data_IF_040498930016
#
_entry.id   IF_040498930016
#
_cell.length_a   1.000
_cell.length_b   1.000
_cell.length_c   1.000
_cell.angle_alpha   90.00
_cell.angle_beta   90.00
_cell.angle_gamma   90.00
#
_symmetry.space_group_name_H-M   'P 1'
#
loop_
_entity.id
_entity.type
_entity.pdbx_description
1 polymer ?
#
# COMPACT_ATOMS: atom_id res chain seq x y z
N UNK A 1 26.45 -7.11 -4.72
CA UNK A 1 25.97 -5.84 -4.00
C UNK A 1 24.53 -5.33 -4.89
N UNK A 2 23.17 -5.89 -4.30
CA UNK A 2 22.11 -5.59 -5.06
C UNK A 2 20.72 -4.71 -3.95
N UNK A 3 21.67 -4.57 -2.16
CA UNK A 3 20.90 -4.31 -1.73
C UNK A 3 20.41 -2.77 -1.84
N UNK A 4 21.14 -1.93 -1.90
CA UNK A 4 21.10 -0.53 -1.87
C UNK A 4 19.93 0.25 -2.37
N UNK A 5 19.63 -0.27 -3.91
CA UNK A 5 18.47 0.13 -4.40
C UNK A 5 16.93 0.59 -3.96
N UNK A 6 16.54 -0.61 -3.26
CA UNK A 6 15.36 -0.87 -3.01
C UNK A 6 14.86 -0.20 -1.71
N UNK A 7 16.22 0.38 -0.82
CA UNK A 7 15.66 1.13 0.49
C UNK A 7 15.53 2.56 0.17
N UNK A 8 15.94 2.97 -0.67
CA UNK A 8 15.55 4.42 -0.94
C UNK A 8 14.30 5.00 -1.16
N UNK A 9 13.36 3.90 -1.73
CA UNK A 9 12.04 4.01 -2.40
C UNK A 9 10.72 4.14 -1.48
N UNK A 10 11.36 3.21 -0.36
CA UNK A 10 10.61 3.23 1.20
C UNK A 10 10.17 4.48 1.93
N UNK A 11 11.54 5.53 1.62
CA UNK A 11 11.82 6.58 2.79
C UNK A 11 11.19 7.43 1.69
N UNK A 12 11.50 7.83 0.17
CA UNK A 12 10.82 8.65 -0.46
C UNK A 12 8.99 8.43 0.04
N UNK A 13 8.30 7.43 -0.68
CA UNK A 13 6.99 6.99 0.09
C UNK A 13 6.45 7.71 1.48
N UNK A 14 7.18 7.65 2.43
CA UNK A 14 6.74 8.41 3.44
C UNK A 14 7.31 10.09 3.79
N UNK A 15 7.85 10.34 2.99
CA UNK A 15 8.37 11.86 2.38
C UNK A 15 6.68 12.61 1.62
N UNK A 16 6.66 11.44 0.79
CA UNK A 16 5.24 12.23 -0.08
C UNK A 16 3.87 12.14 0.76
N UNK A 17 3.55 10.97 1.49
CA UNK A 17 2.52 10.92 2.26
C UNK A 17 2.64 12.18 3.63
N UNK A 18 3.85 12.26 3.96
CA UNK A 18 3.64 13.63 5.31
C UNK A 18 3.26 14.65 4.04
N UNK A 19 4.23 15.03 2.34
CA UNK A 19 3.70 16.00 1.64
C UNK A 19 2.30 16.28 1.85
N UNK A 20 1.51 15.21 1.07
CA UNK A 20 0.00 15.15 0.61
C UNK A 20 -0.41 15.28 1.60
N UNK A 21 -0.33 15.48 3.11
CA UNK A 21 -0.67 15.50 4.42
C UNK A 21 -0.72 17.40 4.63
N UNK A 22 0.16 17.64 3.51
CA UNK A 22 0.88 19.24 4.00
C UNK A 22 1.32 19.77 5.14
N UNK A 23 2.27 18.40 5.89
CA UNK A 23 2.71 18.62 6.77
C UNK A 23 4.23 18.43 6.49
N UNK A 24 4.98 19.19 7.43
CA UNK A 24 6.24 19.16 7.39
C UNK A 24 6.88 17.47 8.42
N UNK A 25 8.12 16.93 7.88
CA UNK A 25 8.70 15.86 8.61
C UNK A 25 8.93 15.98 10.33
N UNK A 26 9.10 17.35 10.89
CA UNK A 26 9.04 17.66 12.21
C UNK A 26 7.19 17.92 12.51
N UNK A 27 6.70 18.36 12.00
CA UNK A 27 5.51 18.24 12.43
C UNK A 27 5.14 16.68 12.34
N UNK A 28 5.30 15.91 11.50
CA UNK A 28 4.52 14.67 11.63
C UNK A 28 5.76 14.00 12.64
N UNK A 29 6.99 13.88 12.79
CA UNK A 29 7.29 13.48 14.13
C UNK A 29 6.91 13.61 15.33
N UNK A 30 6.76 14.91 15.70
CA UNK A 30 5.95 15.30 17.15
C UNK A 30 4.47 14.56 16.63
N UNK A 31 3.87 14.62 16.03
CA UNK A 31 2.34 14.51 15.68
C UNK A 31 2.25 12.52 16.25
N UNK A 32 3.24 11.41 15.72
CA UNK A 32 3.82 10.58 16.17
C UNK A 32 4.10 10.19 17.42
N UNK A 33 4.55 10.94 18.34
CA UNK A 33 5.58 10.70 19.58
C UNK A 33 6.63 10.02 19.13
N UNK A 34 7.43 10.79 17.81
CA UNK A 34 8.55 10.03 17.73
C UNK A 34 9.44 11.17 17.48
N UNK A 35 10.80 11.29 17.79
CA UNK A 35 11.95 12.20 18.11
C UNK A 35 11.85 12.51 16.60
N UNK A 36 12.42 13.93 16.02
CA UNK A 36 12.63 14.03 15.02
C UNK A 36 13.94 13.59 14.64
N UNK A 37 14.89 13.13 15.56
CA UNK A 37 16.60 12.58 14.96
C UNK A 37 16.09 10.97 14.75
N UNK A 38 15.30 10.86 15.31
CA UNK A 38 15.27 9.01 14.64
C UNK A 38 14.29 8.71 13.82
N UNK A 39 13.01 9.81 13.18
CA UNK A 39 12.49 9.90 12.03
C UNK A 39 13.37 9.88 10.97
N UNK A 40 14.37 11.27 11.21
CA UNK A 40 15.27 11.49 9.89
C UNK A 40 16.11 10.70 9.51
N UNK A 41 16.93 9.47 10.87
CA UNK A 41 17.93 8.18 10.76
C UNK A 41 17.18 7.67 10.12
N UNK A 42 15.68 6.90 10.43
CA UNK A 42 14.89 5.94 9.47
C UNK A 42 14.80 6.48 7.78
N UNK A 43 14.80 7.45 7.81
CA UNK A 43 14.58 8.41 6.54
C UNK A 43 15.54 8.04 5.32
N UNK A 44 17.17 8.26 6.57
CA UNK A 44 18.63 8.53 5.83
C UNK A 44 19.13 7.00 5.65
N UNK A 45 18.69 6.05 7.01
CA UNK A 45 19.45 4.89 7.04
C UNK A 45 18.22 3.73 6.27
N UNK A 46 17.39 4.25 5.99
CA UNK A 46 16.35 3.39 5.66
C UNK A 46 15.46 2.37 6.28
N UNK A 47 13.97 2.56 6.06
CA UNK A 47 12.81 2.12 6.55
C UNK A 47 13.23 0.24 6.85
N UNK A 48 14.53 -0.81 6.19
CA UNK A 48 14.35 -1.60 6.21
C UNK A 48 15.19 -1.95 7.79
N UNK A 49 15.91 -0.93 8.05
CA UNK A 49 16.83 -0.93 9.67
C UNK A 49 16.22 -0.62 10.67
N UNK A 50 14.78 0.03 10.80
CA UNK A 50 14.03 0.42 11.77
C UNK A 50 12.97 -0.16 12.50
N UNK A 51 13.39 -0.28 14.02
CA UNK A 51 12.66 -0.92 14.99
C UNK A 51 11.18 -1.41 14.08
N UNK A 52 10.49 -2.13 14.47
CA UNK A 52 8.97 -2.81 13.65
C UNK A 52 8.01 -1.61 14.41
N UNK A 53 8.30 -1.48 15.80
CA UNK A 53 7.46 -0.25 16.60
C UNK A 53 7.61 0.80 16.09
N UNK A 54 8.96 1.72 15.55
CA UNK A 54 8.85 2.41 15.34
C UNK A 54 8.03 3.14 13.04
N UNK A 55 8.37 1.86 12.77
CA UNK A 55 7.50 1.72 11.66
C UNK A 55 6.13 1.56 11.87
N UNK A 56 5.45 0.63 12.76
CA UNK A 56 4.02 0.56 13.22
C UNK A 56 3.49 1.86 13.36
N UNK A 57 4.23 3.03 14.48
CA UNK A 57 3.85 4.51 14.28
C UNK A 57 4.08 5.67 13.11
N UNK A 58 4.53 5.49 12.48
CA UNK A 58 5.04 5.97 11.34
C UNK A 58 3.47 5.60 10.28
N UNK A 59 3.45 4.06 10.16
CA UNK A 59 2.11 3.46 9.21
C UNK A 59 1.17 4.04 10.00
N UNK A 60 0.77 4.01 11.41
CA UNK A 60 -0.53 4.47 11.90
C UNK A 60 -0.99 6.13 11.15
N UNK A 61 0.74 6.82 11.83
CA UNK A 61 -0.36 8.27 11.23
C UNK A 61 0.26 8.45 9.74
N UNK A 62 0.43 7.68 8.90
CA UNK A 62 0.42 7.84 7.78
C UNK A 62 -1.67 7.08 7.53
N UNK A 63 -1.98 6.91 8.23
CA UNK A 63 -2.79 5.63 7.57
C UNK A 63 -2.70 4.67 6.75
N UNK A 64 -1.36 3.65 6.19
CA UNK A 64 -0.97 3.35 5.23
C UNK A 64 -0.81 2.33 6.12
N UNK A 65 -1.03 0.80 4.84
CA UNK A 65 -0.97 -0.47 5.64
C UNK A 65 0.59 -0.17 5.63
N UNK A 66 1.18 -1.40 6.72
CA UNK A 66 2.69 -1.75 6.74
C UNK A 66 3.14 -2.53 5.08
N UNK A 67 2.12 -3.14 4.75
CA UNK A 67 2.68 -3.98 3.40
C UNK A 67 3.18 -3.09 2.28
N UNK A 68 2.41 -1.33 2.12
CA UNK A 68 2.53 -0.71 1.25
C UNK A 68 4.09 -0.40 1.30
N UNK A 69 4.55 -0.10 2.39
CA UNK A 69 6.07 -0.02 2.77
C UNK A 69 6.84 -1.19 2.64
N UNK A 70 6.82 -2.51 2.49
CA UNK A 70 6.89 -3.41 1.99
C UNK A 70 7.62 -4.50 0.90
N UNK A 71 6.59 -4.03 0.05
CA UNK A 71 6.09 -4.10 -1.50
C UNK A 71 7.24 -3.25 -2.48
N UNK A 72 8.01 -3.82 -3.49
CA UNK A 72 8.45 -3.51 -4.40
C UNK A 72 7.29 -2.96 -5.45
N UNK A 73 6.16 -2.94 -5.26
CA UNK A 73 4.95 -2.78 -5.76
C UNK A 73 4.07 -1.87 -5.22
N UNK A 74 4.21 -0.45 -5.81
CA UNK A 74 3.28 0.48 -5.47
C UNK A 74 2.28 0.39 -5.00
N UNK A 75 1.81 1.07 -3.46
CA UNK A 75 0.60 0.75 -3.16
C UNK A 75 -0.07 1.72 -4.87
N UNK A 76 -1.14 0.95 -5.36
CA UNK A 76 -1.59 1.92 -6.23
C UNK A 76 -2.69 2.05 -5.77
N UNK A 77 -3.40 3.49 -5.81
CA UNK A 77 -4.56 3.89 -5.02
C UNK A 77 -5.30 3.10 -5.08
N UNK A 78 -6.02 2.97 -3.89
CA UNK A 78 -6.99 1.75 -4.28
C UNK A 78 -7.74 2.13 -5.08
N UNK A 79 -8.06 1.28 -5.99
CA UNK A 79 -8.72 1.38 -7.31
C UNK A 79 -9.95 1.44 -6.55
N UNK A 80 -10.80 2.32 -6.34
CA UNK A 80 -11.71 2.82 -6.82
C UNK A 80 -12.57 2.65 -7.88
N UNK A 81 -12.16 1.74 -8.37
CA UNK A 81 -13.53 0.61 -9.30
C UNK A 81 -15.01 1.05 -8.06
N UNK A 82 -15.96 1.67 -8.82
CA UNK A 82 -17.22 1.49 -7.93
C UNK A 82 -17.35 0.40 -6.85
N UNK A 83 -17.66 0.45 -5.76
CA UNK A 83 -17.97 -0.44 -4.82
C UNK A 83 -18.88 -1.22 -5.55
N UNK A 84 -18.67 -2.87 -5.98
CA UNK A 84 -19.29 -3.64 -6.46
C UNK A 84 -20.89 -3.48 -6.30
N UNK A 85 -21.77 -3.30 -7.55
CA UNK A 85 -23.10 -3.15 -6.89
C UNK A 85 -23.37 -4.00 -6.57
N UNK A 86 -24.68 -4.25 -6.01
CA UNK A 86 -25.35 -5.41 -5.47
C UNK A 86 -25.28 -6.78 -6.83
N UNK A 87 -25.45 -6.26 -7.69
CA UNK A 87 -26.21 -7.17 -9.34
C UNK A 87 -24.38 -7.38 -9.12
N UNK A 88 -23.30 -7.25 -9.29
CA UNK A 88 -21.87 -7.47 -9.64
C UNK A 88 -21.78 -8.31 -8.59
N UNK A 89 -21.88 -8.23 -7.55
CA UNK A 89 -21.80 -9.12 -5.95
C UNK A 89 -22.44 -10.22 -6.52
N UNK A 90 -23.80 -10.39 -6.95
CA UNK A 90 -24.31 -11.50 -7.28
C UNK A 90 -24.06 -12.44 -8.30
N UNK A 91 -23.51 -11.78 -9.40
CA UNK A 91 -22.80 -12.60 -10.63
C UNK A 91 -21.24 -13.34 -10.08
N UNK A 92 -21.02 -12.36 -9.10
CA UNK A 92 -19.15 -13.15 -8.99
C UNK A 92 -19.56 -13.87 -8.21
N UNK A 93 -20.83 -14.05 -7.17
CA UNK A 93 -21.11 -15.44 -6.14
C UNK A 93 -21.66 -17.12 -7.42
N UNK A 94 -22.51 -16.62 -8.23
CA UNK A 94 -23.09 -17.08 -9.20
C UNK A 94 -21.95 -18.24 -9.99
N UNK A 95 -20.93 -17.22 -10.61
CA UNK A 95 -19.97 -17.75 -11.37
C UNK A 95 -19.02 -18.63 -10.63
N UNK A 96 -18.61 -18.45 -9.01
CA UNK A 96 -18.13 -18.99 -8.92
C UNK A 96 -18.91 -20.78 -8.19
N UNK A 97 -19.64 -20.34 -8.23
CA UNK A 97 -20.89 -21.69 -7.77
C UNK A 97 -20.99 -22.21 -9.56
N UNK A 98 -20.75 -21.83 -10.15
CA UNK A 98 -21.02 -22.57 -11.50
C UNK A 98 -19.36 -22.91 -12.19
N UNK A 99 -18.88 -23.65 -11.87
CA UNK A 99 -17.53 -23.68 -12.42
C UNK A 99 -17.74 -24.20 -14.24
N UNK A 100 -18.85 -25.04 -14.11
CA UNK A 100 -18.63 -25.37 -15.82
C UNK A 100 -19.47 -23.81 -16.75
N UNK A 101 -20.11 -23.19 -15.93
CA UNK A 101 -20.82 -21.97 -17.28
C UNK A 101 -19.57 -21.05 -17.37
N UNK A 102 -18.21 -21.48 -15.98
CA UNK A 102 -17.02 -20.10 -16.56
C UNK A 102 -16.52 -19.92 -17.49
N UNK A 103 -16.35 -21.35 -18.54
CA UNK A 103 -15.41 -21.17 -19.59
C UNK A 103 -16.66 -20.01 -20.67
N UNK A 104 -17.84 -20.00 -20.61
CA UNK A 104 -18.80 -19.69 -21.57
C UNK A 104 -18.85 -18.04 -20.82
N UNK A 105 -18.84 -17.82 -20.13
CA UNK A 105 -19.03 -16.46 -19.28
C UNK A 105 -17.57 -15.37 -19.72
N UNK A 106 -16.34 -16.37 -19.58
CA UNK A 106 -14.94 -15.95 -20.40
C UNK A 106 -15.10 -15.47 -21.41
N UNK A 107 -15.42 -16.73 -22.39
CA UNK A 107 -15.41 -16.31 -23.75
C UNK A 107 -16.56 -14.96 -24.11
N UNK A 108 -17.90 -15.10 -23.44
CA UNK A 108 -18.71 -13.73 -23.77
C UNK A 108 -17.71 -12.36 -23.63
N UNK A 109 -17.07 -12.28 -22.08
CA UNK A 109 -16.45 -11.22 -21.57
C UNK A 109 -15.76 -11.01 -22.13
N UNK A 110 -15.24 -11.55 -23.15
CA UNK A 110 -13.72 -11.42 -23.88
C UNK A 110 -12.49 -11.41 -23.17
N UNK A 111 -12.80 -12.50 -21.89
CA UNK A 111 -11.57 -12.37 -20.91
C UNK A 111 -10.76 -13.47 -21.32
N UNK A 112 -9.56 -13.48 -21.52
CA UNK A 112 -8.89 -14.72 -21.99
C UNK A 112 -8.37 -15.21 -20.40
N UNK A 113 -8.59 -16.37 -20.32
CA UNK A 113 -8.36 -17.35 -19.19
C UNK A 113 -7.02 -17.59 -18.98
N UNK A 114 -5.64 -17.19 -18.12
CA UNK A 114 -4.67 -17.81 -17.75
C UNK A 114 -4.25 -19.16 -17.91
#
# INVERSE_FOLDING_TARGET
MRETIDNQDRSAVIREGIAQRGMTVKSFAAQIGMPYSTLLSILKSGVGGAALDNLQKICAGLQLPLAALQSPTLPQPPISGPALTAAEQRLLKQYRALPKMQPAVCKLLDIEKP
#
